data_IF_657591808801
#
_entry.id   IF_657591808801
#
_cell.length_a   1.000
_cell.length_b   1.000
_cell.length_c   1.000
_cell.angle_alpha   90.00
_cell.angle_beta   90.00
_cell.angle_gamma   90.00
#
_symmetry.space_group_name_H-M   'P 1'
#
loop_
_entity.id
_entity.type
_entity.pdbx_description
1 polymer ?
#
# COMPACT_ATOMS: atom_id res chain seq x y z
N UNK A 1 -5.91 27.13 -4.20
CA UNK A 1 -5.02 28.66 -5.30
C UNK A 1 -6.11 28.96 -6.27
N UNK A 2 -6.05 29.93 -7.07
CA UNK A 2 -6.62 30.38 -7.92
C UNK A 2 -6.00 29.93 -9.32
N UNK A 3 -6.57 30.04 -10.22
CA UNK A 3 -5.69 29.46 -11.36
C UNK A 3 -5.77 30.39 -12.99
N UNK A 4 -5.10 31.72 -12.38
CA UNK A 4 -5.46 33.10 -13.39
C UNK A 4 -4.64 32.86 -14.73
N UNK A 5 -3.76 31.87 -14.98
CA UNK A 5 -2.94 31.24 -15.93
C UNK A 5 -3.91 29.78 -16.78
N UNK A 6 -5.03 29.80 -16.26
CA UNK A 6 -6.16 28.52 -16.90
C UNK A 6 -7.43 29.40 -17.19
N UNK A 7 -7.98 28.81 -18.52
CA UNK A 7 -9.35 29.27 -18.33
C UNK A 7 -10.69 29.18 -16.94
N UNK A 8 -11.23 29.96 -16.68
CA UNK A 8 -12.44 29.78 -15.71
C UNK A 8 -13.01 28.16 -15.41
N UNK A 9 -12.65 28.19 -14.36
CA UNK A 9 -13.57 26.34 -13.38
C UNK A 9 -11.99 26.20 -12.90
N UNK A 10 -10.97 26.31 -12.67
CA UNK A 10 -9.71 25.18 -12.52
C UNK A 10 -9.20 25.81 -11.55
N UNK A 11 -9.84 26.54 -10.29
CA UNK A 11 -9.75 26.83 -9.04
C UNK A 11 -9.64 25.96 -8.14
N UNK A 12 -8.82 26.13 -6.93
CA UNK A 12 -9.36 24.88 -6.04
C UNK A 12 -8.11 24.17 -5.24
N UNK A 13 -8.60 22.80 -5.28
CA UNK A 13 -7.37 21.94 -4.86
C UNK A 13 -6.16 21.91 -5.96
N UNK A 14 -4.94 21.75 -6.33
CA UNK A 14 -3.97 21.78 -7.12
C UNK A 14 -3.18 20.77 -6.46
N UNK A 15 -2.75 19.40 -7.33
CA UNK A 15 -1.86 18.26 -7.16
C UNK A 15 -0.90 18.78 -7.33
N UNK A 16 0.53 18.59 -6.07
CA UNK A 16 1.60 19.08 -6.21
C UNK A 16 2.46 17.65 -5.36
N UNK A 17 3.19 17.12 -5.97
CA UNK A 17 4.12 15.99 -5.56
C UNK A 17 5.33 16.56 -5.76
N UNK A 18 6.50 16.14 -4.63
CA UNK A 18 7.57 16.81 -4.49
C UNK A 18 8.66 15.32 -4.39
N UNK A 19 7.80 13.87 -4.85
CA UNK A 19 8.28 12.80 -5.01
C UNK A 19 9.12 13.07 -6.12
N UNK A 20 9.83 12.69 -6.53
CA UNK A 20 11.31 13.06 -7.63
C UNK A 20 10.94 11.53 -8.60
N UNK A 21 9.48 11.48 -9.56
CA UNK A 21 9.51 10.26 -10.56
C UNK A 21 9.53 10.73 -11.75
N UNK A 22 8.92 11.34 -12.20
CA UNK A 22 9.64 12.06 -13.69
C UNK A 22 10.06 13.43 -13.37
N UNK A 23 11.16 14.16 -14.61
CA UNK A 23 11.53 15.42 -14.79
C UNK A 23 10.23 15.86 -15.59
N UNK A 24 10.21 17.58 -15.30
CA UNK A 24 9.40 18.00 -15.81
C UNK A 24 10.13 19.36 -15.98
N UNK A 25 10.19 19.31 -17.42
CA UNK A 25 11.67 20.32 -18.07
C UNK A 25 12.94 20.11 -17.49
N UNK A 26 13.47 18.62 -17.02
CA UNK A 26 14.37 18.76 -17.00
C UNK A 26 14.96 19.00 -14.86
N UNK A 27 13.79 19.03 -14.50
CA UNK A 27 13.72 18.93 -13.09
C UNK A 27 12.63 18.23 -12.41
N UNK A 28 13.39 17.63 -11.35
CA UNK A 28 12.46 16.52 -10.20
C UNK A 28 10.94 17.54 -9.84
N UNK A 29 10.31 17.90 -10.53
CA UNK A 29 9.10 18.75 -9.61
C UNK A 29 7.63 18.24 -10.56
N UNK A 30 6.97 18.39 -9.86
CA UNK A 30 5.25 17.53 -10.25
C UNK A 30 4.06 18.84 -9.54
N UNK A 31 3.53 19.25 -10.51
CA UNK A 31 2.34 20.14 -10.78
C UNK A 31 2.79 21.63 -9.91
N UNK A 32 1.77 23.03 -10.38
CA UNK A 32 0.18 22.17 -9.61
C UNK A 32 -0.74 21.98 -10.86
N UNK A 33 -1.18 20.55 -10.73
CA UNK A 33 -2.59 20.45 -11.63
C UNK A 33 -3.45 20.38 -11.01
N UNK A 34 -4.47 21.22 -11.67
CA UNK A 34 -5.88 20.96 -11.12
C UNK A 34 -6.37 20.03 -10.99
N UNK A 35 -6.86 19.70 -9.48
CA UNK A 35 -7.36 18.13 -9.21
C UNK A 35 -8.73 18.09 -10.09
N UNK A 36 -9.67 19.30 -10.74
CA UNK A 36 -10.25 19.09 -11.72
C UNK A 36 -10.19 18.85 -13.13
N UNK A 37 -9.03 19.48 -13.61
CA UNK A 37 -8.56 19.15 -14.61
C UNK A 37 -8.42 17.42 -15.16
N UNK A 38 -7.48 16.74 -14.25
CA UNK A 38 -7.19 15.41 -14.06
C UNK A 38 -8.48 14.81 -13.94
N UNK A 39 -10.28 15.17 -12.77
CA UNK A 39 -11.42 14.46 -13.20
C UNK A 39 -11.79 14.38 -14.84
N UNK A 40 -11.38 15.91 -14.99
CA UNK A 40 -12.15 15.60 -16.84
C UNK A 40 -11.83 15.41 -17.76
N UNK A 41 -10.38 15.08 -17.69
CA UNK A 41 -9.86 14.27 -18.59
C UNK A 41 -8.53 16.13 -19.17
N UNK A 42 -8.63 16.91 -18.91
CA UNK A 42 -7.99 17.84 -19.63
C UNK A 42 -6.22 17.46 -19.18
N UNK A 43 -5.65 16.86 -19.75
CA UNK A 43 -4.24 16.35 -19.78
C UNK A 43 -3.19 17.58 -20.43
N UNK A 44 -4.24 18.07 -21.37
CA UNK A 44 -3.20 19.23 -21.99
C UNK A 44 -2.80 20.77 -21.30
N UNK A 45 -3.30 20.76 -20.04
CA UNK A 45 -3.25 21.94 -18.98
C UNK A 45 -2.12 21.87 -18.28
N UNK A 46 -1.36 23.08 -17.51
CA UNK A 46 -0.44 23.21 -17.29
C UNK A 46 -0.65 22.88 -15.89
N UNK A 47 0.51 22.33 -14.78
CA UNK A 47 1.44 21.88 -15.63
C UNK A 47 1.34 20.09 -14.71
N UNK A 48 1.70 19.05 -15.70
CA UNK A 48 2.16 17.79 -15.33
C UNK A 48 0.86 16.96 -15.16
N UNK A 49 -0.06 17.79 -15.81
CA UNK A 49 -1.86 16.99 -15.41
C UNK A 49 -1.71 15.72 -16.43
N UNK A 50 -0.92 15.29 -17.65
CA UNK A 50 -0.95 13.77 -18.26
C UNK A 50 -0.23 12.60 -16.70
N UNK A 51 0.51 13.06 -16.31
CA UNK A 51 1.28 12.09 -15.14
C UNK A 51 0.57 11.93 -14.09
N UNK A 52 -0.42 12.98 -13.50
CA UNK A 52 -0.89 12.78 -12.27
C UNK A 52 -2.11 11.75 -12.90
N UNK A 53 -2.43 12.27 -14.35
CA UNK A 53 -3.89 11.53 -14.42
C UNK A 53 -3.72 10.03 -14.74
N UNK A 54 -2.58 9.57 -15.01
CA UNK A 54 -1.91 8.15 -14.84
C UNK A 54 -1.75 7.33 -13.53
N UNK A 55 -1.63 8.15 -13.00
CA UNK A 55 -1.09 8.03 -11.27
C UNK A 55 -2.62 7.08 -10.87
N UNK A 56 -3.79 7.83 -11.37
CA UNK A 56 -5.30 7.48 -10.58
C UNK A 56 -5.97 6.85 -11.45
N UNK A 57 -5.59 7.00 -13.19
CA UNK A 57 -6.78 6.11 -14.21
C UNK A 57 -5.89 4.84 -15.09
N UNK A 58 -4.65 5.21 -14.48
CA UNK A 58 -3.61 3.94 -15.71
C UNK A 58 -4.86 2.59 -15.28
N UNK A 59 -4.88 1.76 -16.98
CA UNK A 59 -4.90 0.64 -16.64
C UNK A 59 -3.74 -0.40 -16.55
N UNK A 60 -4.26 -1.74 -15.74
CA UNK A 60 -3.19 -2.80 -15.59
C UNK A 60 -3.07 -3.57 -16.52
N UNK A 61 -2.42 -4.06 -17.05
CA UNK A 61 -1.57 -4.94 -17.93
C UNK A 61 -0.82 -6.06 -17.58
N UNK A 62 -0.61 -7.04 -17.60
CA UNK A 62 0.41 -8.06 -17.14
C UNK A 62 0.16 -9.01 -18.02
N UNK A 63 1.96 -9.28 -18.37
CA UNK A 63 2.02 -10.02 -19.27
C UNK A 63 3.03 -11.54 -18.70
N UNK A 64 3.38 -12.29 -19.43
CA UNK A 64 3.83 -13.43 -18.86
C UNK A 64 5.13 -13.75 -19.94
N UNK A 65 6.48 -13.54 -19.42
CA UNK A 65 7.95 -13.75 -20.23
C UNK A 65 8.08 -14.52 -19.91
N UNK A 66 8.17 -15.76 -20.77
CA UNK A 66 8.88 -16.94 -21.18
C UNK A 66 10.28 -17.47 -20.59
N UNK A 67 10.82 -16.77 -22.24
CA UNK A 67 12.02 -16.26 -22.39
C UNK A 67 12.55 -14.89 -23.40
N UNK A 68 13.84 -14.26 -23.41
CA UNK A 68 13.87 -13.03 -23.69
C UNK A 68 13.96 -13.12 -25.65
N UNK A 69 13.72 -14.63 -25.84
CA UNK A 69 13.56 -14.60 -27.50
C UNK A 69 11.78 -14.35 -27.78
N UNK A 70 10.85 -14.96 -26.71
CA UNK A 70 9.47 -15.06 -27.21
C UNK A 70 8.65 -13.72 -27.36
N UNK A 71 7.81 -13.54 -27.99
CA UNK A 71 7.30 -12.13 -27.37
C UNK A 71 6.05 -12.38 -26.36
N UNK A 72 5.56 -11.53 -25.12
CA UNK A 72 5.00 -11.72 -23.85
C UNK A 72 3.80 -12.13 -24.17
N UNK A 73 3.39 -13.14 -23.57
CA UNK A 73 1.96 -13.33 -23.32
C UNK A 73 0.96 -12.41 -22.73
N UNK A 74 -0.18 -11.38 -22.96
CA UNK A 74 -1.04 -10.93 -22.43
C UNK A 74 -2.07 -12.08 -21.94
N UNK A 75 -2.04 -11.97 -20.02
CA UNK A 75 -2.76 -13.07 -19.41
C UNK A 75 -3.53 -12.03 -18.60
N UNK A 76 -3.51 -10.63 -18.69
CA UNK A 76 -4.82 -10.04 -17.48
C UNK A 76 -4.47 -8.45 -17.92
N UNK A 77 -5.97 -8.19 -17.31
CA UNK A 77 -6.30 -6.48 -17.85
C UNK A 77 -7.38 -6.38 -16.78
N UNK A 78 -6.97 -5.06 -16.28
CA UNK A 78 -8.07 -4.44 -15.00
C UNK A 78 -7.69 -2.68 -15.29
N UNK A 79 -9.00 -2.54 -15.77
CA UNK A 79 -8.61 -0.75 -16.09
C UNK A 79 -9.01 -0.41 -14.60
N UNK A 80 -9.42 -1.01 -13.44
CA UNK A 80 -9.97 -0.54 -12.56
C UNK A 80 -9.24 -0.65 -11.19
N UNK A 81 -8.46 -1.39 -11.54
CA UNK A 81 -7.11 -1.74 -10.11
C UNK A 81 -6.11 0.23 -9.37
N UNK A 82 -5.97 0.93 -10.09
CA UNK A 82 -5.33 2.21 -10.13
C UNK A 82 -5.76 2.85 -9.60
N UNK A 83 -5.46 4.15 -8.87
CA UNK A 83 -6.55 5.19 -8.16
C UNK A 83 -7.85 4.84 -7.25
N UNK A 84 -7.27 4.06 -6.27
CA UNK A 84 -8.30 3.47 -5.63
C UNK A 84 -8.24 4.34 -4.08
N UNK A 85 -9.38 4.77 -3.45
CA UNK A 85 -9.42 4.81 -1.98
C UNK A 85 -8.36 6.47 -2.00
N UNK A 86 -8.34 6.99 -2.37
CA UNK A 86 -7.55 8.60 -2.40
C UNK A 86 -7.95 9.07 -1.34
N UNK A 87 -7.31 8.89 -0.13
CA UNK A 87 -8.12 9.68 0.83
C UNK A 87 -7.03 10.96 1.38
N UNK A 88 -7.86 12.02 2.35
CA UNK A 88 -7.09 12.89 3.22
C UNK A 88 -8.02 12.96 4.48
N UNK A 89 -6.96 13.50 5.47
CA UNK A 89 -7.63 13.47 6.44
C UNK A 89 -8.90 14.72 6.88
N UNK A 90 -9.90 14.14 7.98
CA UNK A 90 -11.17 15.02 7.83
C UNK A 90 -10.68 16.11 8.72
N UNK A 91 -11.16 17.50 8.05
CA UNK A 91 -11.19 18.39 9.06
C UNK A 91 -11.60 17.74 10.55
N UNK A 92 -10.58 18.62 11.31
CA UNK A 92 -11.33 18.30 12.97
C UNK A 92 -11.07 16.76 14.00
N UNK A 93 -10.72 16.09 12.80
CA UNK A 93 -11.22 14.68 13.20
C UNK A 93 -9.87 13.83 12.90
N UNK A 94 -9.31 12.54 13.28
CA UNK A 94 -8.61 11.63 12.56
C UNK A 94 -9.17 10.57 11.64
N UNK A 95 -10.79 11.13 11.15
CA UNK A 95 -11.19 10.29 10.29
C UNK A 95 -10.46 10.12 8.80
N UNK A 96 -10.87 9.23 8.12
CA UNK A 96 -10.55 9.23 6.78
C UNK A 96 -11.69 9.95 5.83
N UNK A 97 -11.29 10.89 5.08
CA UNK A 97 -11.96 11.39 3.86
C UNK A 97 -11.51 10.91 3.07
N UNK A 98 -12.74 10.62 2.13
CA UNK A 98 -12.40 9.92 0.75
C UNK A 98 -12.60 10.41 -0.39
N UNK A 99 -11.66 10.75 -1.14
CA UNK A 99 -11.63 12.02 -2.08
C UNK A 99 -11.13 11.41 -3.58
N UNK A 100 -12.03 10.21 -3.83
CA UNK A 100 -11.61 9.43 -4.98
C UNK A 100 -12.34 9.79 -5.88
N UNK A 101 -14.02 10.19 -5.56
CA UNK A 101 -14.57 11.06 -6.75
C UNK A 101 -14.40 12.33 -7.17
N UNK A 102 -13.13 13.28 -6.41
CA UNK A 102 -12.71 14.37 -6.93
C UNK A 102 -11.79 14.29 -7.87
N UNK A 103 -11.32 13.15 -8.24
CA UNK A 103 -10.16 12.90 -8.79
C UNK A 103 -10.40 11.96 -10.37
N UNK A 104 -11.46 11.32 -9.91
CA UNK A 104 -12.11 10.61 -11.26
C UNK A 104 -13.49 10.20 -11.09
N UNK A 105 -13.86 10.02 -11.98
CA UNK A 105 -15.86 9.21 -12.06
C UNK A 105 -15.37 7.95 -11.54
N UNK A 106 -16.76 7.64 -11.66
CA UNK A 106 -17.16 6.04 -11.38
C UNK A 106 -16.56 5.12 -11.72
N UNK A 107 -15.63 3.95 -11.17
CA UNK A 107 -15.65 2.44 -12.14
C UNK A 107 -16.22 2.24 -13.03
N UNK A 108 -16.48 1.89 -14.19
CA UNK A 108 -17.54 1.79 -14.74
C UNK A 108 -19.00 2.09 -15.49
N UNK A 109 -18.97 3.40 -15.07
CA UNK A 109 -19.60 4.69 -15.25
C UNK A 109 -19.33 5.07 -16.98
N UNK A 110 -20.41 5.78 -17.53
CA UNK A 110 -20.18 5.85 -19.55
C UNK A 110 -18.71 7.42 -18.87
N UNK A 111 -19.36 7.98 -18.07
CA UNK A 111 -18.45 9.35 -18.23
C UNK A 111 -16.37 8.78 -17.78
N UNK A 112 -16.55 7.99 -16.96
CA UNK A 112 -14.97 7.31 -16.75
C UNK A 112 -14.65 6.93 -18.39
N UNK A 113 -15.26 6.64 -18.86
CA UNK A 113 -14.32 5.74 -20.22
C UNK A 113 -14.48 7.04 -21.16
N UNK A 114 -15.42 7.91 -21.24
CA UNK A 114 -15.24 8.90 -22.32
C UNK A 114 -14.21 9.68 -21.60
N UNK A 115 -13.71 10.23 -20.45
CA UNK A 115 -12.76 11.16 -19.82
C UNK A 115 -11.74 10.62 -20.22
N UNK A 116 -11.79 9.12 -19.93
CA UNK A 116 -10.20 8.20 -20.00
C UNK A 116 -9.56 8.12 -21.94
N UNK A 117 -11.38 7.91 -22.95
CA UNK A 117 -10.91 8.14 -24.18
C UNK A 117 -10.42 9.15 -24.83
N UNK A 118 -11.12 10.70 -24.25
CA UNK A 118 -10.49 11.55 -24.28
C UNK A 118 -9.19 11.93 -24.79
N UNK A 119 -8.11 11.24 -22.36
CA UNK A 119 -7.27 11.83 -22.28
C UNK A 119 -6.35 11.22 -23.11
N UNK A 120 -6.59 10.24 -23.87
CA UNK A 120 -5.82 8.84 -25.08
C UNK A 120 -5.95 9.51 -26.13
N UNK A 121 -6.63 9.72 -26.76
CA UNK A 121 -6.71 10.96 -27.85
C UNK A 121 -5.93 12.07 -28.03
N UNK A 122 -6.05 12.77 -26.86
CA UNK A 122 -5.04 14.07 -26.85
C UNK A 122 -3.76 13.37 -26.60
N UNK A 123 -3.35 12.47 -25.70
CA UNK A 123 -1.81 12.42 -26.10
C UNK A 123 -1.71 11.56 -26.97
N UNK A 124 -2.57 10.82 -28.47
CA UNK A 124 -2.14 10.20 -29.08
C UNK A 124 -1.87 10.98 -30.49
N UNK A 125 -2.13 12.61 -30.36
CA UNK A 125 -2.09 13.24 -31.45
C UNK A 125 -0.97 13.69 -31.75
N UNK A 126 -0.80 13.73 -33.09
CA UNK A 126 0.93 13.13 -33.99
C UNK A 126 1.57 14.74 -33.71
N UNK A 127 2.52 14.65 -33.03
CA UNK A 127 4.00 14.89 -34.06
C UNK A 127 4.66 13.71 -34.40
N UNK A 128 4.23 13.38 -35.34
CA UNK A 128 5.03 12.41 -36.65
C UNK A 128 5.32 11.34 -35.51
N UNK A 129 5.18 9.53 -35.64
CA UNK A 129 5.30 8.71 -36.53
C UNK A 129 4.51 7.67 -36.37
N UNK A 130 4.04 7.22 -37.29
CA UNK A 130 3.29 6.02 -37.76
C UNK A 130 3.59 4.88 -36.90
N UNK A 131 2.80 5.11 -35.96
CA UNK A 131 2.77 3.33 -35.02
C UNK A 131 1.07 2.68 -35.54
N UNK A 132 1.50 1.72 -36.47
CA UNK A 132 -0.17 1.63 -36.88
C UNK A 132 -0.88 1.16 -36.10
N UNK A 133 -2.48 2.14 -36.35
CA UNK A 133 -3.35 2.29 -35.91
C UNK A 133 -4.30 0.44 -36.01
N UNK A 134 -3.86 -0.42 -34.62
CA UNK A 134 -4.40 -1.63 -34.97
C UNK A 134 -6.14 -1.30 -34.13
N UNK A 135 -6.80 -0.83 -35.55
CA UNK A 135 -8.32 -0.51 -35.32
C UNK A 135 -9.02 -1.52 -35.23
N UNK A 136 -8.45 -2.75 -34.91
CA UNK A 136 -9.16 -3.70 -34.22
C UNK A 136 -9.81 -3.87 -33.00
N UNK A 137 -10.88 -3.08 -33.11
CA UNK A 137 -11.84 -3.89 -31.76
C UNK A 137 -12.34 -4.93 -32.78
N UNK A 138 -11.27 -6.01 -32.34
CA UNK A 138 -11.73 -7.30 -31.66
C UNK A 138 -11.52 -7.48 -30.10
N UNK A 139 -12.81 -7.85 -29.84
CA UNK A 139 -13.04 -8.28 -28.46
C UNK A 139 -11.36 -8.60 -27.87
N UNK A 140 -10.80 -8.08 -27.11
CA UNK A 140 -9.87 -8.68 -26.08
C UNK A 140 -10.12 -9.70 -25.91
N UNK A 141 -9.96 -10.78 -26.09
CA UNK A 141 -10.41 -12.24 -25.61
C UNK A 141 -10.29 -12.11 -24.18
N UNK A 142 -11.79 -12.26 -23.62
CA UNK A 142 -11.75 -12.35 -22.01
C UNK A 142 -11.41 -13.80 -21.67
N UNK A 143 -10.18 -13.56 -20.78
CA UNK A 143 -9.44 -14.56 -19.75
C UNK A 143 -10.17 -16.14 -19.70
N UNK A 144 -11.27 -15.64 -20.48
CA UNK A 144 -12.34 -17.45 -20.35
C UNK A 144 -11.72 -18.22 -21.30
N UNK A 145 -10.81 -18.14 -22.09
CA UNK A 145 -10.35 -19.60 -22.47
C UNK A 145 -9.77 -20.32 -21.89
N UNK A 146 -9.05 -20.57 -20.80
CA UNK A 146 -8.52 -21.56 -20.20
C UNK A 146 -9.47 -22.27 -19.20
N UNK A 147 -10.63 -21.51 -18.99
CA UNK A 147 -11.51 -22.56 -18.48
C UNK A 147 -11.20 -23.05 -16.65
N UNK A 148 -9.92 -22.03 -16.49
CA UNK A 148 -9.51 -22.84 -14.82
C UNK A 148 -9.80 -20.78 -14.08
N UNK A 149 -10.27 -21.16 -12.99
CA UNK A 149 -9.70 -19.29 -12.22
C UNK A 149 -8.76 -19.94 -11.07
N UNK A 150 -7.74 -19.46 -10.87
CA UNK A 150 -7.08 -18.98 -9.52
C UNK A 150 -6.77 -17.99 -8.84
N UNK A 151 -7.01 -18.13 -7.51
CA UNK A 151 -6.93 -16.56 -7.10
C UNK A 151 -6.19 -17.11 -5.55
N UNK A 152 -5.62 -16.29 -4.85
CA UNK A 152 -4.49 -16.56 -3.95
C UNK A 152 -5.39 -15.91 -2.61
N UNK A 153 -5.74 -16.65 -1.66
CA UNK A 153 -6.12 -16.05 -0.31
C UNK A 153 -5.33 -16.62 1.29
N UNK A 154 -5.43 -15.74 1.89
CA UNK A 154 -4.40 -15.60 3.02
C UNK A 154 -5.75 -17.40 4.02
N UNK A 155 -4.71 -17.82 4.52
CA UNK A 155 -5.22 -18.38 5.71
C UNK A 155 -5.67 -17.53 6.84
N UNK A 156 -4.97 -16.87 7.67
CA UNK A 156 -5.21 -16.12 7.98
C UNK A 156 -4.39 -14.34 8.24
N UNK A 157 -4.93 -13.63 9.01
CA UNK A 157 -3.78 -12.45 9.03
C UNK A 157 -2.35 -12.47 9.37
N UNK A 158 -1.53 -12.51 8.52
CA UNK A 158 -0.07 -12.64 8.54
C UNK A 158 0.56 -11.79 9.81
N UNK A 159 1.20 -11.92 10.67
CA UNK A 159 2.19 -11.30 11.67
C UNK A 159 3.77 -11.39 11.52
N UNK A 160 3.94 -10.33 11.37
CA UNK A 160 5.73 -10.24 11.51
C UNK A 160 6.17 -11.58 12.51
N UNK A 161 6.97 -12.56 12.30
CA UNK A 161 7.63 -12.91 13.04
C UNK A 161 7.12 -14.80 13.30
N UNK A 162 5.90 -14.33 12.45
CA UNK A 162 5.37 -16.08 12.15
C UNK A 162 5.12 -16.54 10.86
N UNK A 163 5.04 -17.40 10.67
CA UNK A 163 4.91 -18.41 9.36
C UNK A 163 3.58 -17.95 8.62
N UNK A 164 3.39 -17.60 7.03
CA UNK A 164 2.45 -16.91 6.18
C UNK A 164 2.50 -18.11 5.85
N UNK A 165 1.04 -18.10 5.80
CA UNK A 165 0.18 -19.19 5.15
C UNK A 165 -0.63 -18.75 4.45
N UNK A 166 -0.75 -18.95 2.74
CA UNK A 166 -1.66 -18.94 1.75
C UNK A 166 -2.37 -20.00 1.62
N UNK A 167 -3.51 -20.05 0.56
CA UNK A 167 -4.21 -21.25 -0.27
C UNK A 167 -4.05 -20.54 -1.61
N UNK A 168 -3.53 -21.65 -2.59
CA UNK A 168 -3.89 -21.09 -3.99
C UNK A 168 -5.11 -22.09 -3.84
N UNK A 169 -6.41 -21.02 -4.66
CA UNK A 169 -7.44 -22.27 -4.94
C UNK A 169 -8.02 -22.37 -6.36
N UNK A 170 -8.28 -23.29 -6.92
CA UNK A 170 -8.32 -23.41 -8.10
C UNK A 170 -9.93 -23.91 -8.35
N UNK A 171 -10.58 -24.16 -9.14
CA UNK A 171 -11.80 -24.21 -10.12
C UNK A 171 -11.76 -24.12 -11.40
N UNK A 172 -12.17 -25.62 -11.53
CA UNK A 172 -12.08 -25.79 -13.39
C UNK A 172 -13.52 -25.49 -13.30
N UNK A 173 -13.37 -25.00 -14.15
CA UNK A 173 -14.88 -24.59 -15.20
C UNK A 173 -15.04 -25.18 -16.07
N UNK A 174 -14.88 -26.05 -16.69
CA UNK A 174 -14.93 -26.96 -17.38
C UNK A 174 -15.72 -28.19 -17.15
N UNK A 175 -16.30 -28.65 -18.06
CA UNK A 175 -16.40 -30.18 -18.32
C UNK A 175 -15.30 -31.63 -18.68
N UNK A 176 -14.27 -30.98 -18.54
CA UNK A 176 -13.18 -31.79 -18.70
C UNK A 176 -12.26 -31.74 -17.73
N UNK A 177 -11.50 -32.98 -17.72
CA UNK A 177 -10.33 -33.06 -16.95
C UNK A 177 -9.32 -31.85 -17.68
N UNK A 178 -8.94 -31.47 -15.96
CA UNK A 178 -7.53 -30.31 -16.48
C UNK A 178 -6.67 -30.73 -15.66
N UNK A 179 -5.31 -30.91 -16.66
CA UNK A 179 -3.87 -30.99 -15.64
C UNK A 179 -3.08 -29.65 -15.43
N UNK A 180 -2.86 -28.72 -14.11
CA UNK A 180 -2.01 -27.15 -14.20
C UNK A 180 -0.58 -27.80 -13.59
N UNK A 181 0.11 -27.16 -13.81
CA UNK A 181 1.66 -26.65 -12.79
C UNK A 181 1.38 -25.68 -12.59
N UNK A 182 1.49 -25.10 -11.16
CA UNK A 182 1.41 -24.02 -10.38
C UNK A 182 2.78 -23.81 -9.81
N UNK A 183 3.59 -22.77 -10.31
CA UNK A 183 4.89 -22.18 -10.09
C UNK A 183 4.65 -21.32 -9.23
N UNK A 184 4.81 -20.95 -7.98
CA UNK A 184 4.62 -19.94 -7.21
C UNK A 184 6.01 -19.38 -7.24
N UNK A 185 6.29 -17.98 -6.76
CA UNK A 185 7.37 -17.03 -6.20
C UNK A 185 7.03 -16.43 -5.30
N UNK A 186 7.81 -15.85 -3.87
CA UNK A 186 7.28 -15.41 -3.02
C UNK A 186 9.02 -14.16 -2.77
N UNK A 187 8.71 -13.00 -3.01
CA UNK A 187 9.37 -11.54 -3.04
C UNK A 187 9.21 -11.07 -2.08
N UNK A 188 10.53 -10.18 -1.01
CA UNK A 188 10.18 -9.01 -0.43
C UNK A 188 10.03 -7.91 -1.45
N UNK A 189 9.17 -7.23 -1.00
CA UNK A 189 8.98 -5.90 -2.07
C UNK A 189 8.88 -5.04 -1.28
N UNK A 190 9.31 -3.51 -1.66
CA UNK A 190 9.10 -2.18 -0.76
C UNK A 190 7.36 -1.64 -1.51
N UNK A 191 7.35 -0.62 -0.57
CA UNK A 191 5.92 -0.12 -0.56
C UNK A 191 5.42 0.75 -1.97
N UNK A 192 6.74 1.09 -2.59
CA UNK A 192 6.63 1.43 -3.89
C UNK A 192 6.46 0.08 -5.15
N UNK A 193 6.83 -1.47 -4.77
CA UNK A 193 6.48 -2.17 -5.98
C UNK A 193 7.69 -2.84 -6.09
N UNK A 194 9.44 -2.02 -5.54
CA UNK A 194 10.24 -2.56 -6.09
C UNK A 194 10.25 -3.87 -5.50
N UNK A 195 10.97 -4.51 -6.26
CA UNK A 195 11.37 -6.33 -6.24
C UNK A 195 12.78 -6.26 -6.08
N UNK A 196 13.00 -6.70 -4.16
CA UNK A 196 13.62 -7.20 -3.73
C UNK A 196 14.45 -8.82 -4.37
N UNK A 197 14.48 -9.60 -3.03
CA UNK A 197 15.19 -10.69 -2.91
C UNK A 197 13.93 -11.88 -3.20
N UNK A 198 14.08 -12.84 -3.78
CA UNK A 198 13.32 -14.11 -3.92
C UNK A 198 13.44 -14.62 -2.58
N UNK A 199 12.17 -14.64 -1.82
CA UNK A 199 12.00 -15.33 -0.42
C UNK A 199 12.34 -17.16 -0.58
N UNK A 200 11.31 -17.74 -1.62
CA UNK A 200 11.29 -18.97 -1.86
C UNK A 200 10.33 -19.12 -3.06
N UNK A 201 10.69 -19.97 -3.78
CA UNK A 201 9.99 -20.70 -4.97
C UNK A 201 9.44 -22.24 -4.82
N UNK A 202 7.92 -22.49 -5.28
CA UNK A 202 7.44 -23.49 -5.08
C UNK A 202 6.58 -23.70 -6.30
N UNK A 203 6.62 -25.60 -6.41
CA UNK A 203 6.07 -25.85 -7.71
C UNK A 203 5.19 -27.14 -7.42
N UNK A 204 3.97 -27.00 -7.60
CA UNK A 204 2.85 -27.92 -7.72
C UNK A 204 2.36 -28.46 -8.93
N UNK A 205 1.83 -29.72 -9.06
CA UNK A 205 0.80 -30.37 -9.89
C UNK A 205 -0.43 -30.61 -9.76
N UNK A 206 -1.38 -30.33 -10.31
CA UNK A 206 -3.08 -30.39 -9.89
C UNK A 206 -3.89 -31.00 -11.04
N UNK A 207 -4.37 -32.40 -10.45
CA UNK A 207 -5.41 -32.87 -11.79
C UNK A 207 -6.85 -32.38 -11.27
N UNK A 208 -7.10 -31.50 -11.92
CA UNK A 208 -8.65 -30.79 -11.81
C UNK A 208 -10.07 -31.62 -12.76
N UNK A 209 -10.68 -32.27 -11.77
CA UNK A 209 -11.88 -33.11 -12.47
C UNK A 209 -12.62 -31.65 -13.15
N UNK A 210 -13.45 -32.12 -13.80
CA UNK A 210 -15.05 -31.62 -14.31
C UNK A 210 -15.26 -30.73 -13.05
N UNK A 211 -16.19 -29.11 -12.81
CA UNK A 211 -16.25 -28.24 -11.66
C UNK A 211 -15.39 -28.40 -10.10
N UNK A 212 -14.37 -28.98 -10.61
CA UNK A 212 -13.90 -29.38 -9.12
C UNK A 212 -13.18 -27.67 -8.46
N UNK A 213 -13.42 -27.90 -7.68
CA UNK A 213 -12.38 -26.75 -6.47
C UNK A 213 -11.69 -27.44 -5.92
N UNK A 214 -10.06 -26.77 -5.68
CA UNK A 214 -9.06 -27.52 -4.89
C UNK A 214 -8.21 -26.16 -4.29
N UNK A 215 -7.89 -26.57 -3.57
CA UNK A 215 -6.96 -25.63 -2.30
C UNK A 215 -5.71 -26.49 -2.11
N UNK A 216 -4.06 -25.74 -2.99
CA UNK A 216 -3.07 -26.43 -2.42
C UNK A 216 -2.39 -24.81 -1.12
N UNK A 217 -2.22 -25.65 0.05
CA UNK A 217 -1.43 -25.04 0.99
C UNK A 217 -0.16 -24.23 0.66
N UNK A 218 0.50 -22.87 0.85
CA UNK A 218 2.01 -22.29 0.52
C UNK A 218 2.06 -22.16 2.13
N UNK A 219 2.95 -22.48 2.60
CA UNK A 219 3.58 -21.88 3.98
C UNK A 219 4.56 -21.32 3.53
N UNK A 220 4.88 -20.00 4.43
CA UNK A 220 6.03 -19.46 3.87
C UNK A 220 6.83 -19.32 5.34
N UNK A 221 8.17 -19.54 5.57
CA UNK A 221 8.37 -20.03 6.89
C UNK A 221 8.99 -18.75 7.40
N UNK A 222 9.18 -17.93 8.66
CA UNK A 222 9.71 -16.89 8.89
C UNK A 222 11.05 -16.42 9.04
N UNK A 223 11.74 -17.74 8.78
CA UNK A 223 12.79 -17.94 8.67
C UNK A 223 13.76 -17.72 7.06
N UNK A 224 12.64 -18.13 6.40
CA UNK A 224 12.45 -17.58 4.75
C UNK A 224 12.91 -15.88 4.57
N UNK A 225 11.90 -15.38 4.93
CA UNK A 225 11.60 -14.27 4.51
C UNK A 225 12.38 -13.11 5.55
N UNK A 226 12.74 -13.12 6.91
CA UNK A 226 12.97 -12.04 8.12
C UNK A 226 14.07 -11.46 7.48
N UNK A 227 15.35 -11.89 6.56
CA UNK A 227 16.30 -11.01 6.03
C UNK A 227 16.02 -10.32 4.98
N UNK A 228 15.30 -10.40 4.52
CA UNK A 228 14.77 -9.61 2.93
C UNK A 228 13.62 -8.78 3.65
N UNK A 229 12.95 -8.05 4.44
CA UNK A 229 11.77 -7.40 4.82
C UNK A 229 12.76 -6.32 5.41
N UNK A 230 11.64 -5.20 4.78
CA UNK A 230 12.48 -3.49 4.82
C UNK A 230 11.39 -3.13 6.04
N UNK A 231 11.23 -1.74 6.15
CA UNK A 231 10.18 -1.32 6.80
C UNK A 231 8.48 -1.66 6.27
N UNK A 232 8.88 -1.49 5.16
CA UNK A 232 7.48 -1.86 4.73
C UNK A 232 6.71 -2.88 4.87
N UNK A 233 7.46 -4.39 5.81
CA UNK A 233 6.90 -5.66 5.63
C UNK A 233 6.16 -6.19 4.93
N UNK A 234 6.44 -5.74 3.63
CA UNK A 234 5.81 -6.57 2.26
C UNK A 234 6.02 -7.65 1.84
N UNK A 235 5.41 -8.87 1.21
CA UNK A 235 5.81 -9.61 0.16
C UNK A 235 4.78 -9.54 -0.63
N UNK A 236 5.63 -10.27 -1.79
CA UNK A 236 4.53 -10.43 -3.02
C UNK A 236 5.10 -11.65 -3.58
N UNK A 237 3.49 -12.33 -3.53
CA UNK A 237 3.38 -13.64 -3.92
C UNK A 237 2.94 -13.63 -5.27
N UNK A 238 3.11 -14.19 -6.31
CA UNK A 238 2.86 -14.13 -7.78
C UNK A 238 2.77 -16.02 -7.78
N UNK A 239 1.27 -16.16 -8.52
CA UNK A 239 1.60 -18.10 -8.71
C UNK A 239 1.44 -18.01 -10.29
N UNK A 240 2.34 -18.72 -10.52
CA UNK A 240 1.62 -18.66 -12.66
C UNK A 240 1.34 -19.95 -12.71
N UNK A 241 -0.05 -20.25 -13.24
CA UNK A 241 -0.44 -21.54 -13.55
C UNK A 241 -0.11 -21.84 -15.45
N UNK A 242 0.30 -22.87 -15.63
CA UNK A 242 0.35 -23.67 -16.87
C UNK A 242 -0.09 -24.86 -17.36
N UNK A 243 -1.20 -25.32 -18.11
CA UNK A 243 -1.97 -25.97 -18.40
C UNK A 243 -1.22 -27.10 -19.20
N UNK A 244 -0.92 -28.07 -18.61
CA UNK A 244 0.08 -29.01 -19.43
C UNK A 244 -0.28 -29.43 -20.94
N UNK A 245 -2.00 -29.54 -21.07
CA UNK A 245 -1.69 -29.62 -22.68
C UNK A 245 -2.11 -28.76 -23.58
N UNK A 246 -2.69 -27.63 -23.04
CA UNK A 246 -2.53 -26.51 -24.29
C UNK A 246 -1.19 -25.38 -23.87
N UNK A 247 -1.01 -25.38 -23.02
CA UNK A 247 0.43 -24.51 -22.67
C UNK A 247 0.11 -23.41 -22.37
N UNK A 248 -1.59 -22.89 -21.80
CA UNK A 248 -2.14 -21.65 -22.03
C UNK A 248 -1.49 -21.33 -20.19
N UNK A 249 -1.70 -19.85 -20.26
CA UNK A 249 -1.35 -19.52 -18.60
C UNK A 249 -2.30 -18.73 -17.89
N UNK A 250 -2.26 -19.17 -16.72
CA UNK A 250 -2.92 -17.90 -16.02
C UNK A 250 -1.61 -17.41 -15.02
N UNK A 251 -2.47 -16.02 -14.28
CA UNK A 251 -1.96 -15.51 -13.22
C UNK A 251 -2.71 -14.87 -12.12
N UNK A 252 -2.30 -15.35 -11.03
CA UNK A 252 -2.78 -14.88 -9.20
C UNK A 252 -1.77 -14.43 -9.00
N UNK A 253 -1.72 -13.55 -8.14
CA UNK A 253 -1.14 -12.29 -7.53
C UNK A 253 -1.65 -12.06 -6.14
N UNK A 254 -0.59 -11.50 -4.99
CA UNK A 254 -1.07 -10.78 -4.20
C UNK A 254 0.07 -10.49 -2.94
N UNK A 255 0.05 -9.02 -2.65
CA UNK A 255 0.54 -8.44 -2.10
C UNK A 255 0.24 -8.51 -0.28
N UNK A 256 1.19 -9.28 0.70
CA UNK A 256 0.82 -9.42 1.66
C UNK A 256 1.66 -8.62 2.74
N UNK A 257 0.91 -7.92 3.52
CA UNK A 257 1.43 -6.66 4.66
C UNK A 257 1.63 -7.65 6.04
N UNK A 258 2.51 -7.77 6.48
CA UNK A 258 2.71 -8.36 7.73
C UNK A 258 1.86 -7.89 8.79
N UNK A 259 1.39 -7.51 9.26
CA UNK A 259 1.48 -6.67 10.62
C UNK A 259 2.01 -6.51 11.86
N UNK A 260 2.68 -5.43 11.84
CA UNK A 260 3.32 -5.45 13.07
C UNK A 260 2.74 -5.21 14.26
N UNK A 261 3.98 -6.23 15.32
CA UNK A 261 3.49 -6.34 16.83
C UNK A 261 3.10 -4.60 17.52
N UNK A 262 2.16 -5.12 18.74
CA UNK A 262 1.85 -3.45 19.28
C UNK A 262 2.92 -3.37 20.74
N UNK A 263 2.58 -1.78 20.66
CA UNK A 263 3.78 -1.48 21.58
C UNK A 263 2.52 -0.62 22.47
N UNK A 264 2.54 -0.91 23.94
CA UNK A 264 1.40 0.22 24.96
C UNK A 264 2.14 0.80 25.06
N UNK A 265 1.46 2.48 24.78
CA UNK A 265 1.98 3.69 25.44
C UNK A 265 0.58 4.14 26.25
N UNK A 266 0.78 4.87 27.43
CA UNK A 266 -0.49 5.37 28.22
C UNK A 266 0.05 6.65 29.37
N UNK A 267 -0.69 7.34 29.16
CA UNK A 267 -0.35 8.21 30.09
C UNK A 267 -1.21 8.38 31.69
N UNK A 268 -0.81 8.00 32.58
CA UNK A 268 -1.63 7.57 33.62
C UNK A 268 -1.71 9.20 34.56
N UNK A 269 -3.16 9.51 34.29
CA UNK A 269 -3.79 11.14 34.86
C UNK A 269 -3.72 12.13 33.67
N UNK A 270 -3.71 13.02 33.84
CA UNK A 270 -3.91 14.41 33.26
C UNK A 270 -3.16 14.75 33.04
N UNK A 271 -2.35 15.40 31.63
CA UNK A 271 -1.41 16.10 31.45
C UNK A 271 -1.51 18.00 31.58
N UNK A 272 -0.73 18.20 32.32
CA UNK A 272 -0.76 19.37 32.63
C UNK A 272 -0.08 20.26 32.23
N UNK A 273 -0.13 21.68 31.46
CA UNK A 273 0.98 22.77 31.34
C UNK A 273 1.95 23.27 32.28
N UNK A 274 3.10 22.63 31.67
CA UNK A 274 4.14 23.13 32.20
C UNK A 274 4.56 22.10 33.47
N UNK A 275 3.96 21.10 33.77
CA UNK A 275 4.19 20.46 34.79
C UNK A 275 4.84 18.76 34.11
N UNK A 276 5.42 18.08 34.94
CA UNK A 276 5.75 16.95 34.57
C UNK A 276 4.47 15.81 34.44
N UNK A 277 4.68 15.35 33.40
CA UNK A 277 3.49 14.19 33.59
C UNK A 277 3.75 12.63 32.95
N UNK A 278 4.16 12.05 33.43
CA UNK A 278 4.56 10.70 33.33
C UNK A 278 3.95 9.68 32.02
N UNK A 279 4.80 9.63 31.34
CA UNK A 279 4.24 8.68 30.12
C UNK A 279 4.74 7.18 30.07
N UNK A 280 4.33 6.09 30.20
CA UNK A 280 4.51 4.77 30.28
C UNK A 280 4.27 4.10 28.67
N UNK A 281 5.52 3.63 28.64
CA UNK A 281 5.53 2.50 26.75
C UNK A 281 6.00 1.37 27.49
N UNK A 282 5.06 0.11 27.18
CA UNK A 282 5.82 -0.99 27.50
C UNK A 282 5.33 -1.81 26.13
N UNK A 283 6.42 -2.99 25.61
CA UNK A 283 6.55 -3.84 24.45
C UNK A 283 7.72 -4.94 24.74
N UNK A 284 6.59 -6.03 24.30
CA UNK A 284 6.82 -7.35 24.77
C UNK A 284 7.78 -7.69 23.19
N UNK A 285 8.87 -8.57 23.34
CA UNK A 285 9.60 -9.29 22.17
C UNK A 285 8.51 -10.35 21.80
N UNK A 286 7.95 -10.32 20.40
CA UNK A 286 7.11 -11.25 19.87
C UNK A 286 7.83 -12.36 19.24
N UNK A 287 9.53 -12.17 18.91
CA UNK A 287 9.75 -13.44 18.05
C UNK A 287 10.25 -14.28 18.95
N UNK A 288 11.06 -15.63 18.34
CA UNK A 288 11.53 -16.63 19.21
C UNK A 288 13.29 -15.89 19.23
N UNK A 289 13.68 -15.49 18.71
CA UNK A 289 15.05 -14.48 18.75
C UNK A 289 14.94 -12.90 19.11
N UNK A 290 16.28 -12.63 19.66
CA UNK A 290 16.76 -11.71 20.49
C UNK A 290 16.57 -10.53 19.58
N UNK A 291 16.00 -9.44 20.02
CA UNK A 291 15.85 -7.91 19.29
C UNK A 291 17.54 -7.59 19.95
N UNK A 292 18.14 -6.74 18.80
CA UNK A 292 19.15 -5.95 18.95
C UNK A 292 19.02 -4.26 18.61
N UNK A 293 19.84 -4.18 19.26
CA UNK A 293 19.81 -2.34 19.14
C UNK A 293 18.69 -1.74 19.10
N UNK A 294 18.03 -2.14 20.24
CA UNK A 294 16.55 -1.48 20.62
C UNK A 294 16.75 -0.11 20.78
N UNK A 295 16.04 0.86 20.49
CA UNK A 295 15.67 2.17 20.50
C UNK A 295 14.14 2.56 20.54
N UNK A 296 13.66 3.54 21.19
CA UNK A 296 12.98 4.16 21.43
C UNK A 296 12.86 5.57 21.44
N UNK A 297 12.35 6.16 20.63
CA UNK A 297 11.98 7.98 20.31
C UNK A 297 10.25 8.26 20.30
N UNK A 298 10.22 9.44 20.98
CA UNK A 298 9.26 9.92 21.69
C UNK A 298 8.91 11.14 21.02
N UNK A 299 8.20 11.49 19.93
CA UNK A 299 7.85 13.12 19.91
C UNK A 299 6.73 13.82 19.60
N UNK A 300 6.54 15.10 19.94
CA UNK A 300 5.29 15.46 20.34
C UNK A 300 5.13 17.01 20.10
N UNK A 301 4.87 17.70 19.06
CA UNK A 301 4.15 19.39 19.32
C UNK A 301 3.87 19.68 20.67
N UNK A 302 4.08 20.67 21.32
CA UNK A 302 3.46 21.02 22.79
C UNK A 302 3.48 20.44 23.50
N UNK A 303 4.29 18.79 23.22
CA UNK A 303 4.68 17.85 24.47
C UNK A 303 5.69 17.68 25.04
N UNK A 304 6.87 17.92 23.93
CA UNK A 304 8.58 17.45 24.22
C UNK A 304 8.97 18.77 23.62
N UNK A 305 10.05 19.32 23.62
CA UNK A 305 10.85 20.18 23.00
C UNK A 305 12.06 19.32 22.26
N UNK A 306 11.92 19.39 21.13
CA UNK A 306 12.85 17.73 20.23
C UNK A 306 12.24 16.82 20.49
N UNK A 307 13.40 15.76 20.75
CA UNK A 307 12.77 14.38 20.85
C UNK A 307 13.45 13.88 22.13
N UNK A 308 12.79 13.09 22.76
CA UNK A 308 13.24 11.62 24.05
C UNK A 308 13.65 10.69 23.15
N UNK A 309 14.94 10.05 23.27
CA UNK A 309 15.34 9.04 22.83
C UNK A 309 16.19 8.25 23.68
N UNK A 310 15.77 7.08 24.03
CA UNK A 310 16.21 6.01 24.57
C UNK A 310 17.08 5.11 24.03
N UNK A 311 18.14 4.71 24.03
CA UNK A 311 18.61 2.96 24.26
C UNK A 311 18.35 1.83 24.59
N UNK A 312 18.14 0.96 24.48
CA UNK A 312 17.16 -0.01 25.21
C UNK A 312 18.13 -1.20 25.31
N UNK A 313 19.46 -1.32 24.60
CA UNK A 313 20.09 -2.24 24.30
C UNK A 313 19.28 -4.01 23.72
N UNK A 314 19.56 -4.83 23.76
CA UNK A 314 18.41 -6.07 23.45
C UNK A 314 17.39 -6.69 24.24
N UNK A 315 16.65 -6.90 23.51
CA UNK A 315 15.29 -7.61 24.36
C UNK A 315 15.62 -9.07 23.92
N UNK A 316 15.50 -9.78 24.70
CA UNK A 316 15.29 -11.64 24.75
C UNK A 316 13.77 -11.79 24.40
N UNK A 317 13.79 -13.02 23.80
CA UNK A 317 12.31 -13.57 23.33
C UNK A 317 11.25 -13.79 24.72
N UNK A 318 10.24 -13.23 24.47
CA UNK A 318 9.14 -13.21 25.26
C UNK A 318 9.18 -12.22 26.35
N UNK A 319 10.47 -11.50 26.43
CA UNK A 319 10.38 -10.57 27.22
C UNK A 319 10.15 -9.60 26.89
N UNK A 320 10.11 -8.22 27.69
CA UNK A 320 9.20 -6.90 27.52
C UNK A 320 10.59 -5.74 28.21
N UNK A 321 10.48 -4.59 27.78
CA UNK A 321 10.51 -3.56 28.70
C UNK A 321 9.63 -2.58 28.89
N UNK A 322 9.95 -1.80 29.98
CA UNK A 322 8.91 -0.73 30.35
C UNK A 322 9.35 0.37 30.36
N UNK A 323 9.18 1.49 30.12
CA UNK A 323 9.99 2.86 30.00
C UNK A 323 8.60 3.59 30.87
N UNK A 324 9.83 4.18 31.69
CA UNK A 324 8.88 5.64 32.23
C UNK A 324 9.30 6.99 31.58
N UNK A 325 8.87 8.32 31.52
CA UNK A 325 9.37 9.44 30.66
C UNK A 325 8.91 10.58 31.52
N UNK A 326 9.08 11.48 31.49
CA UNK A 326 8.65 12.77 32.20
C UNK A 326 8.34 13.23 30.69
N UNK A 327 6.97 14.16 30.66
CA UNK A 327 6.77 15.05 29.84
C UNK A 327 6.15 16.05 30.20
N UNK A 328 6.87 17.43 29.41
CA UNK A 328 6.51 19.01 30.12
C UNK A 328 6.17 19.24 28.73
N UNK A 329 4.55 19.53 28.70
CA UNK A 329 3.05 20.01 27.66
C UNK A 329 4.04 21.87 28.16
N UNK A 330 4.36 22.18 26.36
CA UNK A 330 4.08 23.58 26.58
C UNK A 330 3.46 24.55 25.76
N UNK A 331 1.97 23.56 25.32
CA UNK A 331 1.06 23.99 24.61
C UNK A 331 0.07 23.75 25.03
N UNK A 332 -1.53 24.17 25.22
CA UNK A 332 -2.61 23.77 25.61
C UNK A 332 -3.31 23.09 24.47
N UNK A 333 -4.22 22.43 24.79
CA UNK A 333 -5.28 21.71 23.71
C UNK A 333 -5.05 20.48 23.47
N UNK A 334 -5.58 19.71 22.61
CA UNK A 334 -5.52 18.35 22.17
C UNK A 334 -4.05 18.26 21.55
N UNK A 335 -3.26 17.06 21.60
CA UNK A 335 -1.79 16.96 21.03
C UNK A 335 -1.99 15.71 20.84
N UNK A 336 -1.01 15.13 20.36
CA UNK A 336 0.00 13.65 19.67
C UNK A 336 1.27 13.87 20.23
N UNK A 337 1.54 12.44 21.14
CA UNK A 337 2.31 12.14 21.03
C UNK A 337 2.89 11.03 20.23
N UNK A 338 3.84 10.93 19.40
CA UNK A 338 4.43 10.05 18.81
C UNK A 338 5.46 9.11 19.39
N UNK A 339 5.06 7.48 19.27
CA UNK A 339 6.46 6.68 19.70
C UNK A 339 6.88 5.89 18.99
N UNK A 340 8.09 6.06 18.44
CA UNK A 340 8.67 4.69 17.36
C UNK A 340 9.45 4.14 18.24
N UNK A 341 9.22 2.86 18.40
CA UNK A 341 10.31 1.50 18.28
C UNK A 341 10.94 0.84 17.09
N UNK A 342 12.44 0.83 17.41
CA UNK A 342 13.01 0.35 16.41
C UNK A 342 14.12 -0.95 16.95
N UNK A 343 14.64 -1.78 16.26
CA UNK A 343 15.82 -2.78 16.61
C UNK A 343 15.79 -3.32 15.16
N UNK A 344 17.32 -4.01 15.01
CA UNK A 344 17.83 -4.38 13.44
C UNK A 344 17.00 -5.43 13.15
N UNK A 345 16.06 -6.17 14.08
CA UNK A 345 15.22 -7.43 13.08
C UNK A 345 13.88 -6.66 13.14
N UNK A 346 13.17 -5.50 14.30
CA UNK A 346 11.79 -5.27 13.59
C UNK A 346 12.33 -3.79 13.66
N UNK A 347 12.23 -3.45 12.19
CA UNK A 347 12.59 -2.21 11.51
C UNK A 347 11.94 -1.11 12.25
N UNK A 348 10.57 -0.76 12.41
CA UNK A 348 9.60 -0.01 13.30
C UNK A 348 8.45 -0.06 13.62
N UNK A 349 7.93 -0.09 14.94
CA UNK A 349 6.79 0.18 15.20
C UNK A 349 6.34 1.34 15.39
N UNK A 350 5.24 2.20 15.26
CA UNK A 350 4.41 3.56 15.66
C UNK A 350 3.47 2.96 16.25
N UNK A 351 3.17 3.57 17.30
CA UNK A 351 2.46 4.04 18.13
C UNK A 351 1.96 5.47 18.23
N UNK A 352 0.73 6.19 18.25
CA UNK A 352 0.68 7.04 18.33
C UNK A 352 -0.77 7.21 19.80
N UNK A 353 -0.44 8.61 20.75
CA UNK A 353 -1.61 9.07 22.20
C UNK A 353 -1.74 10.38 22.20
N UNK A 354 -3.29 9.94 21.63
CA UNK A 354 -4.18 11.80 21.70
C UNK A 354 -3.96 12.06 23.24
N UNK A 355 -3.75 13.60 23.74
CA UNK A 355 -3.23 13.67 24.82
C UNK A 355 -3.97 14.99 24.87
N UNK A 356 -4.92 15.37 25.68
CA UNK A 356 -5.48 16.77 26.20
C UNK A 356 -4.00 17.53 27.43
N UNK A 357 -3.89 18.54 27.31
CA UNK A 357 -3.56 19.32 27.85
C UNK A 357 -4.11 20.54 28.49
N UNK A 358 -4.29 20.52 29.61
CA UNK A 358 -5.00 21.39 30.13
C UNK A 358 -4.45 22.24 31.44
N UNK A 359 -5.08 23.34 32.01
CA UNK A 359 -4.20 24.30 33.15
C UNK A 359 -4.12 23.60 34.10
N UNK A 360 -3.44 23.82 35.43
CA UNK A 360 -3.88 23.54 37.00
C UNK A 360 -5.37 23.92 37.47
N UNK A 361 -5.68 25.21 36.79
CA UNK A 361 -7.36 25.17 37.35
C UNK A 361 -8.59 24.78 36.44
N UNK A 362 -7.88 24.30 35.11
CA UNK A 362 -9.47 23.77 34.73
C UNK A 362 -10.07 22.12 35.21
N UNK A 363 -9.59 21.49 35.99
CA UNK A 363 -9.86 20.41 36.48
C UNK A 363 -10.79 20.54 37.53
N UNK A 364 -11.56 21.31 38.01
CA UNK A 364 -12.15 21.59 39.06
C UNK A 364 -13.74 21.71 38.48
N UNK A 365 -13.94 21.81 37.18
CA UNK A 365 -14.95 22.46 36.65
C UNK A 365 -15.80 20.99 35.71
N UNK A 366 -15.18 20.09 35.91
CA UNK A 366 -15.85 19.01 35.09
C UNK A 366 -16.29 17.40 36.14
N UNK A 367 -15.80 17.69 37.65
CA UNK A 367 -16.42 16.14 37.86
C UNK A 367 -17.14 17.19 39.10
N UNK A 368 -17.95 18.15 38.68
CA UNK A 368 -19.48 18.44 39.44
C UNK A 368 -19.95 18.44 38.93
N UNK A 369 -20.81 17.25 38.19
CA UNK A 369 -22.32 17.57 37.64
C UNK A 369 -22.87 15.80 37.35
#
# INVERSE_FOLDING_TARGET
MERRDLPPGYNGWQALDATPQEASNGIFCCGPAPVKAIKEGDIHLKYDCPFIFAEVNADVIKWVVTNKMTAPERVYQDSNKIGKLISTKQVGTKGRMDITSNYKYAEGSEEERLVFSKALEMRNKPHTVNTGHDDTSTPNPSLSKIGISMRLKMKESPVLGQDVQLFALLKNLTSSLKKITININVQAIENNGVHLNVVCQKSYSVELKPQEEHSVLCVIPYSLYKAELTESNLLKVCAVGELTDTKEKLLAERNITLDSPKMQVEIPGNALLFAPSKVKVRFANPLTENLTNCRLIMEGNGLIIGKIERELGNLKPGHEFKISADLIPYKKGKKVLHVLFSSDNIKYIREHLDIVVSSLGEFNLHNVQ
#
